data_IF_064644351331
#
_entry.id   IF_064644351331
#
_cell.length_a   1.000
_cell.length_b   1.000
_cell.length_c   1.000
_cell.angle_alpha   90.00
_cell.angle_beta   90.00
_cell.angle_gamma   90.00
#
_symmetry.space_group_name_H-M   'P 1'
#
loop_
_entity.id
_entity.type
_entity.pdbx_description
1 polymer ?
#
# COMPACT_ATOMS: atom_id res chain seq x y z
N UNK A 1 -47.98 32.73 -22.01
CA UNK A 1 -47.73 32.72 -23.64
C UNK A 1 -46.46 31.81 -23.77
N UNK A 2 -46.77 30.91 -24.51
CA UNK A 2 -45.96 30.31 -25.29
C UNK A 2 -45.59 30.47 -26.81
N UNK A 3 -44.52 30.03 -27.30
CA UNK A 3 -44.73 29.30 -28.53
C UNK A 3 -43.12 28.47 -28.38
N UNK A 4 -42.97 27.19 -28.40
CA UNK A 4 -43.82 26.32 -29.56
C UNK A 4 -42.90 26.44 -31.24
N UNK A 5 -42.09 26.35 -31.49
CA UNK A 5 -41.82 25.43 -32.49
C UNK A 5 -40.91 24.25 -32.42
N UNK A 6 -41.55 23.34 -32.98
CA UNK A 6 -41.19 21.85 -33.19
C UNK A 6 -40.74 21.18 -35.00
N UNK A 7 -39.44 20.98 -35.27
CA UNK A 7 -39.34 20.07 -36.26
C UNK A 7 -38.03 19.86 -36.68
N UNK A 8 -38.08 18.65 -36.09
CA UNK A 8 -37.76 16.99 -37.27
C UNK A 8 -36.75 16.85 -38.03
N UNK A 9 -36.20 16.75 -37.84
CA UNK A 9 -34.91 15.93 -38.71
C UNK A 9 -34.56 14.51 -38.34
N UNK A 10 -34.86 13.38 -39.03
CA UNK A 10 -34.93 12.06 -39.09
C UNK A 10 -33.71 11.85 -39.86
N UNK A 11 -32.69 10.69 -39.21
CA UNK A 11 -31.85 10.39 -39.83
C UNK A 11 -31.46 8.50 -39.52
N UNK A 12 -32.44 8.00 -39.99
CA UNK A 12 -31.67 6.44 -39.41
C UNK A 12 -30.93 5.82 -40.80
N UNK A 13 -29.90 5.88 -39.78
CA UNK A 13 -28.94 4.52 -41.01
C UNK A 13 -29.01 3.57 -40.21
N UNK A 14 -29.80 2.11 -40.65
CA UNK A 14 -29.39 0.92 -39.98
C UNK A 14 -27.71 0.30 -40.61
N UNK A 15 -26.93 0.12 -40.11
CA UNK A 15 -25.86 -0.44 -40.02
C UNK A 15 -25.34 -1.68 -39.06
N UNK A 16 -26.16 -3.08 -39.14
CA UNK A 16 -25.85 -4.19 -38.58
C UNK A 16 -24.30 -4.48 -38.93
N UNK A 17 -23.30 -4.59 -38.38
CA UNK A 17 -21.89 -5.20 -37.92
C UNK A 17 -22.18 -6.53 -37.29
N UNK A 18 -21.90 -7.63 -37.17
CA UNK A 18 -22.02 -8.85 -36.22
C UNK A 18 -20.44 -8.74 -35.75
N UNK A 19 -20.25 -9.49 -34.78
CA UNK A 19 -19.02 -10.16 -34.24
C UNK A 19 -17.92 -8.68 -33.29
N UNK A 20 -18.42 -8.92 -32.48
CA UNK A 20 -17.57 -8.43 -31.37
C UNK A 20 -16.97 -9.38 -30.88
N UNK A 21 -15.94 -9.76 -30.84
CA UNK A 21 -14.91 -10.83 -30.28
C UNK A 21 -14.25 -10.11 -29.09
N UNK A 22 -14.67 -11.62 -28.37
CA UNK A 22 -14.70 -11.92 -26.84
C UNK A 22 -12.75 -10.59 -26.52
N UNK A 23 -13.03 -9.76 -25.41
CA UNK A 23 -12.07 -9.36 -25.10
C UNK A 23 -10.86 -10.82 -24.10
N UNK A 24 -10.04 -10.60 -24.47
CA UNK A 24 -8.80 -11.21 -24.26
C UNK A 24 -8.27 -11.07 -22.75
N UNK A 25 -8.66 -11.49 -21.97
CA UNK A 25 -7.73 -11.69 -20.69
C UNK A 25 -6.33 -10.79 -20.63
N UNK A 26 -6.21 -9.71 -20.20
CA UNK A 26 -5.29 -9.38 -19.14
C UNK A 26 -4.32 -10.24 -18.25
N UNK A 27 -3.46 -10.83 -18.83
CA UNK A 27 -2.33 -12.06 -18.17
C UNK A 27 -1.51 -10.43 -17.41
N UNK A 28 -0.99 -10.79 -16.40
CA UNK A 28 0.07 -9.68 -15.68
C UNK A 28 0.95 -9.31 -16.14
N UNK A 29 0.63 -7.57 -16.33
CA UNK A 29 1.85 -6.59 -16.28
C UNK A 29 2.60 -7.14 -15.50
N UNK A 30 4.13 -7.21 -15.51
CA UNK A 30 5.34 -7.16 -14.57
C UNK A 30 5.54 -5.77 -14.24
N UNK A 31 5.83 -5.71 -13.16
CA UNK A 31 6.29 -4.26 -12.70
C UNK A 31 7.72 -4.27 -13.36
N UNK A 32 8.22 -3.34 -14.09
CA UNK A 32 9.68 -3.13 -14.32
C UNK A 32 10.47 -3.04 -13.21
N UNK A 33 11.57 -4.16 -13.32
CA UNK A 33 12.46 -3.83 -12.04
C UNK A 33 12.72 -2.83 -11.56
N UNK A 34 13.07 -2.53 -10.48
CA UNK A 34 13.56 -1.22 -10.08
C UNK A 34 15.06 -1.45 -10.41
N UNK A 35 15.05 -0.25 -11.16
CA UNK A 35 16.62 -0.30 -12.11
C UNK A 35 17.72 0.45 -10.51
N UNK A 36 19.00 -0.28 -10.24
CA UNK A 36 19.38 0.78 -9.53
C UNK A 36 19.94 1.98 -9.52
N UNK A 37 19.86 2.61 -8.59
CA UNK A 37 20.06 3.76 -8.57
C UNK A 37 21.60 4.62 -8.73
N UNK A 38 22.13 5.29 -9.79
CA UNK A 38 23.86 4.71 -9.64
C UNK A 38 24.03 5.64 -8.23
N UNK A 39 24.94 4.94 -7.34
CA UNK A 39 25.72 5.80 -6.25
C UNK A 39 26.93 6.84 -7.12
N UNK A 40 26.88 7.71 -6.76
CA UNK A 40 27.11 8.93 -6.85
C UNK A 40 28.40 9.99 -5.53
N UNK A 41 29.69 9.33 -5.93
CA UNK A 41 30.66 9.61 -4.64
C UNK A 41 30.37 10.79 -4.03
N UNK A 42 30.50 10.53 -3.08
CA UNK A 42 30.83 11.90 -2.07
C UNK A 42 31.99 12.42 -1.33
N UNK A 43 31.89 13.27 -2.27
CA UNK A 43 32.57 14.61 -0.82
C UNK A 43 32.49 16.03 -1.80
N UNK A 44 32.39 17.14 -0.42
CA UNK A 44 32.54 18.42 -0.58
C UNK A 44 32.09 19.83 -1.42
N UNK A 45 31.01 19.99 -0.96
CA UNK A 45 30.44 21.75 -1.35
C UNK A 45 30.25 21.99 0.03
N UNK A 46 31.14 22.73 1.10
CA UNK A 46 30.67 23.19 2.28
C UNK A 46 29.93 24.58 1.90
N UNK A 47 29.35 24.43 1.16
CA UNK A 47 27.73 25.78 1.55
C UNK A 47 26.55 25.61 2.53
N UNK A 48 25.91 25.66 3.07
CA UNK A 48 25.01 25.23 4.34
C UNK A 48 24.49 24.46 3.41
N UNK A 49 24.49 23.26 3.41
CA UNK A 49 23.43 22.16 2.41
C UNK A 49 23.07 21.83 2.98
N UNK A 50 21.42 21.86 2.03
CA UNK A 50 20.37 21.37 2.80
C UNK A 50 20.62 19.78 3.10
N UNK A 51 20.67 19.56 4.62
CA UNK A 51 20.99 17.95 4.60
C UNK A 51 19.68 17.13 4.62
N UNK A 52 19.80 16.16 3.17
CA UNK A 52 18.76 15.11 3.46
C UNK A 52 18.63 14.50 4.16
N UNK A 53 17.74 13.52 4.84
CA UNK A 53 17.29 12.98 5.71
C UNK A 53 17.89 11.35 4.91
N UNK A 54 18.17 10.62 5.58
CA UNK A 54 17.89 9.34 4.88
C UNK A 54 16.99 8.32 5.36
N UNK A 55 16.25 7.80 4.32
CA UNK A 55 15.34 6.74 4.60
C UNK A 55 15.80 5.29 5.26
N UNK A 56 14.88 5.36 6.69
CA UNK A 56 15.03 4.11 6.86
C UNK A 56 14.92 2.47 6.07
N UNK A 57 16.12 1.66 6.29
CA UNK A 57 16.31 0.86 5.80
C UNK A 57 15.28 -0.20 5.63
N UNK A 58 14.76 -0.79 4.71
CA UNK A 58 13.30 -1.83 4.49
C UNK A 58 14.02 -3.20 5.56
N UNK A 59 14.64 -3.55 5.39
CA UNK A 59 15.45 -4.46 6.49
C UNK A 59 15.05 -4.24 7.75
N UNK A 60 14.73 -2.93 8.67
CA UNK A 60 14.30 -2.47 9.70
C UNK A 60 12.97 -2.94 9.88
N UNK A 61 12.27 -2.85 8.73
CA UNK A 61 10.87 -3.02 8.98
C UNK A 61 10.46 -4.17 9.71
N UNK A 62 9.91 -4.33 11.13
CA UNK A 62 9.08 -5.43 12.15
C UNK A 62 8.28 -6.47 11.09
N UNK A 63 8.74 -7.43 11.06
CA UNK A 63 7.58 -8.65 10.77
C UNK A 63 6.64 -8.76 11.46
N UNK A 64 5.36 -9.02 11.21
CA UNK A 64 4.22 -9.03 11.83
C UNK A 64 3.89 -10.88 12.06
N UNK A 65 3.62 -11.03 13.25
CA UNK A 65 3.47 -12.76 13.24
C UNK A 65 2.24 -12.92 12.67
N UNK A 66 2.23 -13.94 11.83
CA UNK A 66 1.42 -14.55 11.03
C UNK A 66 0.03 -15.20 12.12
N UNK A 67 -1.36 -14.70 11.41
CA UNK A 67 -2.78 -14.85 12.47
C UNK A 67 -2.40 -16.51 12.46
N UNK A 68 -3.02 -17.09 13.22
CA UNK A 68 -3.34 -18.79 13.44
C UNK A 68 -4.90 -18.46 12.51
N UNK A 69 -4.28 -19.55 11.32
CA UNK A 69 -5.67 -20.61 11.09
C UNK A 69 -6.80 -20.42 11.76
N UNK A 70 -8.13 -20.15 11.60
CA UNK A 70 -9.40 -20.03 12.54
C UNK A 70 -9.90 -21.65 11.61
N UNK A 71 -10.24 -22.68 12.06
CA UNK A 71 -11.07 -23.76 12.42
C UNK A 71 -12.21 -23.37 11.65
N UNK A 72 -12.71 -24.20 10.80
CA UNK A 72 -14.33 -24.04 10.10
C UNK A 72 -14.92 -24.31 11.12
N UNK A 73 -14.88 -25.06 12.06
CA UNK A 73 -16.18 -25.77 13.12
C UNK A 73 -16.24 -24.10 13.96
N UNK A 74 -15.42 -23.20 14.28
CA UNK A 74 -15.24 -22.00 14.83
C UNK A 74 -16.62 -21.26 14.42
N UNK A 75 -17.74 -21.48 13.38
CA UNK A 75 -18.71 -20.84 12.92
C UNK A 75 -19.50 -22.01 12.55
N UNK A 76 -19.88 -23.20 13.26
CA UNK A 76 -20.58 -24.36 13.11
C UNK A 76 -21.88 -23.82 14.23
N UNK A 77 -22.96 -24.37 14.15
CA UNK A 77 -23.80 -24.70 15.03
C UNK A 77 -23.98 -25.53 16.05
N UNK A 78 -22.72 -26.48 15.97
CA UNK A 78 -22.77 -27.37 16.48
C UNK A 78 -21.34 -27.13 17.20
N UNK A 79 -21.01 -26.08 17.33
CA UNK A 79 -19.16 -25.55 17.56
C UNK A 79 -17.82 -26.63 17.19
N UNK A 80 -16.91 -26.26 17.94
CA UNK A 80 -16.04 -27.10 17.59
C UNK A 80 -15.98 -28.12 18.52
N UNK A 81 -15.58 -29.28 18.38
CA UNK A 81 -14.91 -30.34 18.94
C UNK A 81 -13.85 -30.00 19.99
N UNK A 82 -14.06 -29.76 21.19
CA UNK A 82 -13.46 -29.36 22.35
C UNK A 82 -12.13 -29.41 22.49
N UNK A 83 -11.42 -30.88 21.35
CA UNK A 83 -9.46 -30.43 20.80
C UNK A 83 -9.15 -29.36 20.29
N UNK A 84 -10.01 -29.23 19.28
CA UNK A 84 -9.94 -28.12 18.34
C UNK A 84 -9.93 -26.45 19.03
N UNK A 85 -11.02 -26.59 19.65
CA UNK A 85 -11.26 -25.00 20.65
C UNK A 85 -10.09 -25.06 21.37
N UNK A 86 -9.86 -25.77 22.11
CA UNK A 86 -8.72 -25.29 22.63
C UNK A 86 -6.83 -25.30 22.06
N UNK A 87 -6.96 -26.08 21.55
CA UNK A 87 -5.75 -25.96 20.04
C UNK A 87 -5.81 -24.38 19.61
N UNK A 88 -6.82 -24.01 18.93
CA UNK A 88 -6.84 -22.94 18.80
C UNK A 88 -6.92 -21.59 19.79
N UNK A 89 -7.23 -21.77 20.83
CA UNK A 89 -7.13 -21.12 22.00
C UNK A 89 -5.86 -20.95 22.08
N UNK A 90 -4.90 -21.85 22.39
CA UNK A 90 -3.51 -21.83 22.68
C UNK A 90 -2.79 -21.50 21.65
N UNK A 91 -2.92 -21.39 20.38
CA UNK A 91 -2.18 -20.59 19.14
C UNK A 91 -2.99 -18.99 19.28
N UNK A 92 -3.83 -18.64 19.54
CA UNK A 92 -4.55 -17.39 19.56
C UNK A 92 -3.69 -16.75 21.23
N UNK A 93 -3.53 -17.90 21.99
CA UNK A 93 -2.68 -16.85 23.21
C UNK A 93 -0.92 -16.89 22.89
N UNK A 94 -0.56 -18.10 22.10
CA UNK A 94 1.08 -17.69 21.47
C UNK A 94 0.97 -16.64 20.45
N UNK A 95 0.11 -16.05 19.90
CA UNK A 95 -0.25 -15.00 19.09
C UNK A 95 -0.20 -13.55 19.63
N UNK A 96 -1.09 -13.31 20.37
CA UNK A 96 -0.90 -12.32 21.40
C UNK A 96 0.24 -12.00 22.09
N UNK A 97 1.02 -13.16 22.65
CA UNK A 97 2.30 -12.72 23.67
C UNK A 97 3.26 -12.21 22.24
N UNK A 98 3.18 -13.23 20.82
CA UNK A 98 3.84 -12.52 19.77
C UNK A 98 3.61 -11.09 19.19
N UNK A 99 2.60 -10.80 19.40
CA UNK A 99 2.05 -9.14 18.76
C UNK A 99 2.46 -8.14 19.97
N UNK A 100 2.66 -8.70 21.52
CA UNK A 100 2.77 -7.67 22.43
C UNK A 100 4.33 -7.64 22.28
N UNK A 101 5.27 -8.48 21.93
CA UNK A 101 6.53 -8.19 21.76
C UNK A 101 6.92 -7.31 20.32
N UNK A 102 5.69 -7.54 19.37
CA UNK A 102 6.18 -6.88 18.49
C UNK A 102 5.24 -5.41 18.10
N UNK A 103 4.93 -5.07 18.80
CA UNK A 103 4.03 -3.71 18.66
C UNK A 103 4.99 -2.23 19.18
N UNK A 104 6.12 -2.25 20.09
CA UNK A 104 7.03 -1.67 20.66
C UNK A 104 8.37 -1.45 19.46
N UNK A 105 8.42 -2.68 18.66
CA UNK A 105 8.91 -2.76 17.63
C UNK A 105 8.28 -1.77 16.56
N UNK A 106 7.35 -2.12 16.12
CA UNK A 106 6.47 -1.47 15.55
C UNK A 106 6.20 0.11 15.10
N UNK A 107 6.43 0.56 16.37
CA UNK A 107 6.40 2.09 17.05
C UNK A 107 7.52 2.47 16.71
N UNK A 108 8.45 2.03 17.12
CA UNK A 108 10.02 2.54 17.02
C UNK A 108 10.13 2.74 15.33
N UNK A 109 9.88 1.65 14.69
CA UNK A 109 9.94 1.69 13.35
C UNK A 109 8.99 2.96 12.53
N UNK A 110 7.98 3.03 13.25
CA UNK A 110 7.07 4.15 12.54
C UNK A 110 7.53 6.08 12.96
N UNK A 111 7.97 6.00 14.32
CA UNK A 111 8.80 7.24 14.60
C UNK A 111 10.09 7.30 14.34
N UNK A 112 10.84 6.37 13.54
CA UNK A 112 11.95 6.56 12.35
C UNK A 112 11.65 6.79 11.39
N UNK A 113 9.83 6.51 11.30
CA UNK A 113 9.82 7.13 9.76
C UNK A 113 9.09 8.37 9.64
N UNK A 114 8.25 8.80 10.85
CA UNK A 114 7.97 10.03 11.23
C UNK A 114 8.65 11.21 10.95
N UNK A 115 10.20 11.01 11.73
CA UNK A 115 11.31 11.21 11.72
C UNK A 115 12.14 11.80 10.46
N UNK A 116 12.16 10.84 9.41
CA UNK A 116 12.44 11.11 7.97
C UNK A 116 11.57 11.78 7.40
N UNK A 117 10.27 11.59 7.45
CA UNK A 117 9.19 12.59 6.75
C UNK A 117 9.28 14.14 6.99
N UNK A 118 9.19 14.31 8.18
CA UNK A 118 9.63 15.75 9.07
C UNK A 118 11.13 16.18 8.29
N UNK A 119 12.15 15.26 8.61
CA UNK A 119 13.11 15.66 7.86
C UNK A 119 13.32 16.04 6.67
N UNK A 120 12.63 15.23 5.66
CA UNK A 120 11.66 15.74 4.27
C UNK A 120 11.79 16.92 3.83
N UNK A 121 10.44 17.57 4.54
CA UNK A 121 9.92 18.49 4.77
C UNK A 121 10.65 19.67 5.17
N UNK A 122 11.72 19.13 6.58
CA UNK A 122 12.36 20.27 6.35
C UNK A 122 13.98 20.65 5.35
N UNK A 123 13.91 19.73 4.90
CA UNK A 123 14.88 19.58 3.58
C UNK A 123 14.69 20.55 2.53
N UNK A 124 12.99 20.05 2.23
CA UNK A 124 12.42 20.79 1.03
C UNK A 124 12.37 22.36 1.50
N UNK A 125 12.03 23.06 2.50
CA UNK A 125 11.89 24.52 3.14
C UNK A 125 13.41 24.91 3.13
N UNK A 126 14.59 24.43 3.84
CA UNK A 126 16.15 24.89 3.32
C UNK A 126 16.62 25.19 1.81
N UNK A 127 15.75 24.45 1.03
CA UNK A 127 16.21 24.59 -0.66
C UNK A 127 15.31 25.32 -1.34
N UNK A 128 14.43 25.46 -0.62
CA UNK A 128 13.06 26.69 -1.23
C UNK A 128 13.67 28.04 -0.92
N UNK A 129 14.65 28.27 0.30
CA UNK A 129 15.25 29.23 0.68
C UNK A 129 16.43 29.54 0.04
N UNK A 130 17.06 28.43 0.15
CA UNK A 130 18.18 28.61 -1.34
C UNK A 130 17.98 29.58 -2.38
N UNK A 131 17.09 28.70 -3.19
CA UNK A 131 16.36 29.06 -4.35
C UNK A 131 15.38 30.38 -4.47
N UNK A 132 15.78 31.03 -3.86
CA UNK A 132 14.79 32.75 -3.21
C UNK A 132 16.16 33.85 -3.02
#
# INVERSE_FOLDING_TARGET
>A
MRPTCVALGLGLALGAATAQAAPAKPAPQAAPAAQPAPAAPGNAAAQAACTRPEPPPPEAKPRKPPLPEKPACLGTKDGCPGWEAYSYNDAIQAYNLQLQAFRPLAEAYLQKLNAYVKGSGDYAQCELKTLQ
#
